data_IF_129722086646
#
_entry.id   IF_129722086646
#
_cell.length_a   1.000
_cell.length_b   1.000
_cell.length_c   1.000
_cell.angle_alpha   90.00
_cell.angle_beta   90.00
_cell.angle_gamma   90.00
#
_symmetry.space_group_name_H-M   'P 1'
#
loop_
_entity.id
_entity.type
_entity.pdbx_description
1 polymer ?
#
# COMPACT_ATOMS: atom_id res chain seq x y z
N UNK A 1 0.63 3.08 10.82
CA UNK A 1 0.58 3.57 12.10
C UNK A 1 1.64 4.12 12.42
N UNK A 2 1.52 4.87 13.51
CA UNK A 2 1.73 6.16 14.08
C UNK A 2 2.69 5.12 15.50
N UNK A 3 3.35 5.99 16.02
CA UNK A 3 4.39 5.51 17.18
C UNK A 3 3.16 6.38 18.42
N UNK A 4 3.00 5.11 19.06
CA UNK A 4 2.37 5.39 20.45
C UNK A 4 2.96 6.38 21.46
N UNK A 5 4.08 6.41 21.45
CA UNK A 5 4.56 7.80 22.27
C UNK A 5 4.37 8.55 21.55
N UNK A 6 4.53 8.85 20.22
CA UNK A 6 4.50 10.28 19.55
C UNK A 6 3.13 10.90 19.52
N UNK A 7 1.86 9.94 19.33
CA UNK A 7 0.38 10.00 19.71
C UNK A 7 0.03 10.57 21.33
N UNK A 8 0.76 9.77 22.40
CA UNK A 8 0.81 10.43 23.69
C UNK A 8 1.47 11.95 24.05
N UNK A 9 2.47 12.47 23.27
CA UNK A 9 3.28 13.73 23.17
C UNK A 9 2.96 14.91 22.50
N UNK A 10 2.00 14.14 21.55
CA UNK A 10 1.75 15.23 20.66
C UNK A 10 -0.17 14.83 19.95
N UNK A 11 -0.34 14.70 20.84
CA UNK A 11 -2.84 14.44 21.20
C UNK A 11 -2.90 16.06 19.59
N UNK A 12 -2.73 16.43 19.67
CA UNK A 12 -3.73 18.06 19.29
C UNK A 12 -2.92 17.95 18.28
N UNK A 13 -1.51 17.74 17.74
CA UNK A 13 -1.30 17.50 16.10
C UNK A 13 -2.06 16.54 15.54
N UNK A 14 -2.35 15.02 16.21
CA UNK A 14 -2.81 14.00 15.70
C UNK A 14 -3.78 14.40 15.21
N UNK A 15 -4.58 15.30 16.18
CA UNK A 15 -6.43 15.58 16.21
C UNK A 15 -5.96 16.40 14.97
N UNK A 16 -5.82 17.33 14.79
CA UNK A 16 -5.67 18.57 14.26
C UNK A 16 -5.15 17.71 12.67
N UNK A 17 -4.35 16.75 12.16
CA UNK A 17 -4.26 16.25 11.02
C UNK A 17 -5.52 15.38 10.84
N UNK A 18 -5.89 14.55 11.71
CA UNK A 18 -7.14 13.77 11.36
C UNK A 18 -8.44 14.83 10.68
N UNK A 19 -8.23 16.08 11.19
CA UNK A 19 -9.28 17.55 10.66
C UNK A 19 -8.78 17.39 9.05
N UNK A 20 -7.84 17.71 9.09
CA UNK A 20 -7.45 18.34 7.83
C UNK A 20 -7.16 17.11 6.76
N UNK A 21 -7.06 15.71 7.53
CA UNK A 21 -8.16 14.54 6.23
C UNK A 21 -9.39 14.57 6.51
N UNK A 22 -10.12 15.53 6.73
CA UNK A 22 -11.81 15.38 6.93
C UNK A 22 -12.29 14.29 7.37
N UNK A 23 -12.15 13.42 8.66
CA UNK A 23 -11.89 12.49 9.51
C UNK A 23 -12.17 12.69 10.57
N UNK A 24 -13.11 13.62 11.10
CA UNK A 24 -13.59 13.90 12.18
C UNK A 24 -14.27 12.67 13.52
N UNK A 25 -14.75 11.89 12.78
CA UNK A 25 -15.39 10.79 13.30
C UNK A 25 -13.64 9.71 14.38
N UNK A 26 -12.84 9.87 13.67
CA UNK A 26 -11.99 9.18 14.35
C UNK A 26 -11.30 10.28 15.35
N UNK A 27 -11.46 11.27 15.80
CA UNK A 27 -11.22 12.35 16.60
C UNK A 27 -10.79 11.74 17.54
N UNK A 28 -12.48 10.96 18.51
CA UNK A 28 -12.39 9.93 19.56
C UNK A 28 -11.36 9.27 20.37
N UNK A 29 -10.80 8.13 18.76
CA UNK A 29 -10.31 7.25 18.71
C UNK A 29 -8.87 8.14 19.64
N UNK A 30 -8.15 9.30 19.56
CA UNK A 30 -6.98 9.64 20.02
C UNK A 30 -7.09 9.65 21.41
N UNK A 31 -8.33 10.21 22.37
CA UNK A 31 -8.57 10.20 23.78
C UNK A 31 -8.67 8.95 23.86
N UNK A 32 -9.20 7.73 23.30
CA UNK A 32 -9.58 6.33 23.73
C UNK A 32 -7.80 6.04 23.80
N UNK A 33 -7.23 5.90 22.84
CA UNK A 33 -5.74 5.50 23.39
C UNK A 33 -4.48 6.06 24.38
N UNK A 34 -5.36 7.74 24.36
CA UNK A 34 -4.83 8.40 25.15
C UNK A 34 -4.74 7.42 27.11
N UNK A 35 -6.24 7.36 26.88
CA UNK A 35 -6.83 6.79 28.11
C UNK A 35 -6.29 5.32 28.52
N UNK A 36 -6.48 4.34 27.54
CA UNK A 36 -5.97 2.76 27.39
C UNK A 36 -4.68 3.08 27.43
N UNK A 37 -3.48 4.08 27.16
CA UNK A 37 -2.45 4.12 27.42
C UNK A 37 -1.46 4.20 29.03
N UNK A 38 -2.52 5.12 29.34
CA UNK A 38 -2.61 5.75 31.31
C UNK A 38 -2.78 4.55 31.69
N UNK A 39 -3.65 3.31 31.71
CA UNK A 39 -4.16 2.49 32.68
C UNK A 39 -3.15 0.91 32.48
N UNK A 40 -2.64 1.10 31.06
CA UNK A 40 -1.80 0.17 30.79
C UNK A 40 -0.65 0.55 31.50
N UNK A 41 0.04 1.61 31.65
CA UNK A 41 1.26 2.06 32.16
C UNK A 41 1.10 2.04 33.55
N UNK A 42 -0.07 2.04 33.98
CA UNK A 42 -0.41 2.03 35.71
C UNK A 42 -0.34 0.57 36.25
N UNK A 43 -0.95 -0.34 35.23
CA UNK A 43 -0.90 -1.71 35.21
C UNK A 43 0.12 -2.62 35.26
N UNK A 44 1.41 -1.95 34.18
CA UNK A 44 2.37 -2.23 34.51
C UNK A 44 3.43 -1.72 35.20
N UNK A 45 3.11 -0.72 35.79
CA UNK A 45 3.89 -0.24 36.91
C UNK A 45 3.42 -0.91 38.56
N UNK A 46 2.45 -1.22 38.39
CA UNK A 46 1.49 -1.96 39.29
C UNK A 46 2.32 -3.26 39.73
N UNK A 47 2.30 -4.08 37.98
CA UNK A 47 2.82 -5.61 38.01
C UNK A 47 4.62 -5.69 38.45
N UNK A 48 5.32 -4.91 37.76
CA UNK A 48 6.73 -4.45 38.40
C UNK A 48 6.74 -4.27 39.54
N UNK A 49 6.20 -3.30 40.34
CA UNK A 49 6.32 -3.74 41.64
C UNK A 49 5.81 -4.79 42.61
N UNK A 50 4.60 -5.13 42.17
CA UNK A 50 4.58 -6.73 42.75
C UNK A 50 5.40 -7.87 42.09
N UNK A 51 6.38 -7.71 41.03
CA UNK A 51 7.11 -8.98 40.76
C UNK A 51 8.32 -8.29 41.88
N UNK A 52 8.99 -7.37 41.75
CA UNK A 52 10.04 -6.85 43.01
C UNK A 52 10.03 -7.60 44.12
N UNK A 53 8.33 -6.92 44.83
CA UNK A 53 7.95 -7.30 46.13
C UNK A 53 7.96 -9.30 46.23
N UNK A 54 7.43 -9.40 45.28
CA UNK A 54 7.90 -11.05 45.26
C UNK A 54 8.77 -11.79 45.49
N UNK A 55 9.40 -11.50 44.79
CA UNK A 55 11.45 -11.84 44.40
C UNK A 55 11.70 -11.69 46.16
N UNK A 56 11.23 -10.65 46.71
CA UNK A 56 12.07 -10.38 48.34
C UNK A 56 11.69 -11.36 48.93
N UNK A 57 9.82 -11.15 48.66
CA UNK A 57 9.43 -11.77 50.15
C UNK A 57 9.71 -13.77 49.48
N UNK A 58 9.70 -13.87 48.78
CA UNK A 58 10.34 -15.50 48.26
C UNK A 58 11.79 -15.77 48.92
N UNK A 59 12.96 -14.70 49.13
CA UNK A 59 14.14 -14.54 49.69
C UNK A 59 13.73 -15.00 51.18
N UNK A 60 12.82 -14.14 51.55
CA UNK A 60 12.26 -13.99 53.25
C UNK A 60 11.81 -15.47 53.76
N UNK A 61 10.87 -16.15 52.72
CA UNK A 61 10.72 -17.65 53.25
C UNK A 61 11.60 -18.38 53.34
N UNK A 62 12.56 -18.70 52.66
CA UNK A 62 13.86 -19.43 52.68
C UNK A 62 14.68 -18.96 53.62
N UNK A 63 14.51 -17.72 54.47
CA UNK A 63 15.45 -17.42 55.59
C UNK A 63 14.80 -17.85 56.86
N UNK A 64 13.58 -17.30 56.84
CA UNK A 64 12.44 -18.07 57.69
C UNK A 64 12.34 -19.66 57.74
N UNK A 65 12.17 -20.39 56.79
CA UNK A 65 12.20 -21.58 56.99
C UNK A 65 13.83 -22.19 57.31
N UNK A 66 15.01 -21.94 57.20
CA UNK A 66 16.10 -22.00 57.56
C UNK A 66 16.26 -22.32 59.24
N UNK A 67 15.47 -20.52 59.71
CA UNK A 67 15.25 -20.57 61.02
C UNK A 67 14.50 -21.58 61.76
N UNK A 68 13.85 -21.64 60.94
CA UNK A 68 12.59 -23.00 61.96
C UNK A 68 11.48 -22.24 62.09
N UNK A 69 11.06 -21.06 61.74
CA UNK A 69 9.77 -19.96 61.89
C UNK A 69 8.54 -20.41 60.97
N UNK A 70 7.85 -21.63 61.01
CA UNK A 70 7.19 -21.73 60.12
C UNK A 70 5.67 -21.25 59.55
N UNK A 71 4.94 -20.68 61.03
CA UNK A 71 3.86 -20.02 60.86
C UNK A 71 4.22 -18.65 60.58
N UNK A 72 5.65 -18.13 60.64
CA UNK A 72 5.83 -16.89 59.90
C UNK A 72 5.87 -17.16 58.66
N UNK A 73 6.70 -18.42 58.24
CA UNK A 73 6.82 -18.66 56.42
C UNK A 73 5.40 -18.70 56.05
N UNK A 74 4.44 -19.19 56.61
CA UNK A 74 3.22 -19.54 55.89
C UNK A 74 2.47 -18.33 55.92
N UNK A 75 2.44 -17.26 56.89
CA UNK A 75 1.55 -16.04 56.36
C UNK A 75 2.63 -15.16 55.11
N UNK A 76 3.98 -15.35 55.02
CA UNK A 76 4.74 -14.93 54.08
C UNK A 76 3.96 -15.77 52.66
N UNK A 77 4.14 -17.18 52.44
CA UNK A 77 3.31 -17.64 51.82
C UNK A 77 2.15 -16.94 51.10
N UNK A 78 1.20 -16.61 52.37
CA UNK A 78 -0.12 -16.75 51.83
C UNK A 78 -0.12 -15.54 50.98
N UNK A 79 1.04 -14.08 51.78
CA UNK A 79 1.02 -13.03 50.85
C UNK A 79 1.40 -13.40 49.34
N UNK A 80 2.41 -14.32 49.34
CA UNK A 80 2.98 -14.34 47.52
C UNK A 80 1.80 -14.77 46.70
N UNK A 81 1.11 -15.72 47.34
CA UNK A 81 0.19 -16.52 46.53
C UNK A 81 -1.11 -15.16 46.11
N UNK A 82 -1.45 -14.27 47.17
CA UNK A 82 -2.10 -13.18 46.98
C UNK A 82 -1.76 -12.72 45.35
N UNK A 83 -0.20 -11.83 45.94
CA UNK A 83 0.18 -11.06 44.89
C UNK A 83 0.68 -12.36 43.73
N UNK A 84 0.43 -13.32 43.61
CA UNK A 84 0.05 -14.17 41.98
C UNK A 84 -0.94 -13.98 41.52
N UNK A 85 -1.89 -13.48 42.41
CA UNK A 85 -3.22 -13.89 41.83
C UNK A 85 -3.52 -12.45 41.30
N UNK A 86 -3.11 -11.10 42.07
CA UNK A 86 -2.91 -9.89 41.41
C UNK A 86 -2.21 -9.33 40.11
N UNK A 87 -1.36 -10.73 39.81
CA UNK A 87 -0.44 -10.23 39.06
C UNK A 87 -0.72 -10.92 37.49
N UNK A 88 -1.61 -12.23 37.63
CA UNK A 88 -2.35 -12.95 36.35
C UNK A 88 -3.47 -12.16 36.57
N UNK A 89 -3.94 -11.37 37.35
CA UNK A 89 -4.97 -10.66 36.90
C UNK A 89 -4.71 -9.27 36.20
N UNK A 90 -3.10 -8.25 36.41
CA UNK A 90 -2.78 -7.22 35.98
C UNK A 90 -2.27 -7.71 34.56
N UNK A 91 -1.71 -8.87 34.72
CA UNK A 91 -1.20 -9.92 32.80
C UNK A 91 -2.43 -9.48 31.70
N UNK A 92 -3.38 -9.71 32.31
CA UNK A 92 -4.23 -10.28 31.17
C UNK A 92 -5.24 -8.77 30.93
N UNK A 93 -5.03 -7.84 32.03
CA UNK A 93 -5.28 -6.59 31.75
C UNK A 93 -4.21 -5.82 30.75
N UNK A 94 -3.03 -5.72 31.18
CA UNK A 94 -2.07 -5.40 30.35
C UNK A 94 -2.03 -6.01 28.83
N UNK A 95 -2.57 -6.97 28.84
CA UNK A 95 -2.60 -8.05 27.05
C UNK A 95 -3.86 -7.35 26.61
N UNK A 96 -4.79 -7.11 27.32
CA UNK A 96 -6.76 -6.82 26.63
C UNK A 96 -5.76 -5.18 26.06
N UNK A 97 -5.75 -4.37 27.06
CA UNK A 97 -5.43 -2.75 26.73
C UNK A 97 -4.56 -2.71 25.68
N UNK A 98 -3.33 -3.64 25.56
CA UNK A 98 -2.46 -3.90 24.67
C UNK A 98 -3.25 -4.00 22.74
N UNK A 99 -4.15 -4.77 22.84
CA UNK A 99 -4.91 -4.88 21.62
C UNK A 99 -5.82 -4.25 21.59
N UNK A 100 -6.37 -3.75 22.43
CA UNK A 100 -7.27 -2.19 22.28
C UNK A 100 -6.70 -1.34 21.72
N UNK A 101 -5.70 -0.82 22.06
CA UNK A 101 -4.97 0.28 22.10
C UNK A 101 -4.19 -0.02 20.11
N UNK A 102 -3.80 -0.89 20.20
CA UNK A 102 -3.28 -1.41 18.58
C UNK A 102 -4.53 -1.78 17.56
N UNK A 103 -5.79 -1.89 18.01
CA UNK A 103 -7.00 -1.57 16.63
C UNK A 103 -7.47 -0.18 17.04
N UNK A 104 -6.78 0.34 17.50
CA UNK A 104 -7.67 2.38 17.53
C UNK A 104 -6.01 2.82 16.84
N UNK A 105 -4.97 2.16 17.21
CA UNK A 105 -3.81 2.87 16.48
C UNK A 105 -4.16 2.19 14.99
N UNK A 106 -4.69 1.21 14.93
CA UNK A 106 -4.39 0.89 13.34
C UNK A 106 -5.51 1.81 12.22
N UNK A 107 -6.25 2.53 13.04
CA UNK A 107 -7.61 2.91 12.47
C UNK A 107 -7.02 4.62 12.26
N UNK A 108 -6.13 5.08 13.01
CA UNK A 108 -6.02 6.55 13.29
C UNK A 108 -5.22 6.69 12.50
N UNK A 109 -5.44 7.91 11.42
CA UNK A 109 -4.17 7.91 9.83
C UNK A 109 -2.90 8.40 10.27
N UNK A 110 -1.85 8.07 8.91
CA UNK A 110 -0.46 9.02 9.05
C UNK A 110 -0.81 10.34 9.21
N UNK A 111 0.65 10.92 9.94
CA UNK A 111 0.80 12.31 9.68
C UNK A 111 0.85 12.64 7.95
N UNK A 112 0.45 13.97 7.58
CA UNK A 112 0.22 14.13 6.20
C UNK A 112 1.51 15.11 5.92
N UNK A 113 2.31 14.88 5.21
CA UNK A 113 3.58 16.08 4.22
C UNK A 113 3.04 17.17 4.76
N UNK A 114 3.40 18.32 5.35
CA UNK A 114 3.57 19.71 4.86
C UNK A 114 2.89 20.40 3.46
N UNK A 115 3.86 19.43 2.90
CA UNK A 115 3.37 19.98 1.30
C UNK A 115 1.96 19.85 1.03
N UNK A 116 1.16 18.54 1.50
CA UNK A 116 0.13 18.09 0.55
C UNK A 116 -0.71 19.10 0.76
N UNK A 117 -1.36 19.69 -0.89
CA UNK A 117 -2.77 20.41 -0.34
C UNK A 117 -3.90 20.41 0.43
N UNK A 118 -4.50 21.48 1.12
CA UNK A 118 -5.55 21.16 1.62
C UNK A 118 -7.08 20.87 1.48
N UNK A 119 -7.97 19.47 0.59
CA UNK A 119 -9.20 19.31 -0.21
C UNK A 119 -9.64 17.98 0.71
N UNK A 120 -11.09 18.06 0.26
CA UNK A 120 -11.76 17.32 0.69
C UNK A 120 -12.07 15.70 -0.16
N UNK A 121 -11.95 15.93 -1.44
CA UNK A 121 -11.67 14.70 -2.01
C UNK A 121 -11.10 14.80 -3.41
N UNK A 122 -11.03 13.76 -4.38
CA UNK A 122 -10.28 13.76 -5.58
C UNK A 122 -10.62 15.30 -6.56
N UNK A 123 -11.77 15.71 -6.27
CA UNK A 123 -11.78 16.93 -7.15
C UNK A 123 -11.06 18.10 -7.12
N UNK A 124 -10.31 18.00 -5.76
CA UNK A 124 -9.75 19.02 -5.18
C UNK A 124 -7.94 18.95 -5.38
N UNK A 125 -7.78 17.73 -5.40
CA UNK A 125 -6.11 16.90 -5.82
C UNK A 125 -5.73 18.35 -7.14
N UNK A 126 -4.60 18.66 -7.39
CA UNK A 126 -3.45 19.51 -7.77
C UNK A 126 -3.04 19.37 -8.55
N UNK A 127 -3.06 20.12 -9.72
CA UNK A 127 -2.18 19.79 -10.98
C UNK A 127 -0.74 20.30 -10.54
N UNK A 128 0.13 19.24 -11.07
CA UNK A 128 1.70 19.82 -10.42
C UNK A 128 2.40 19.96 -12.37
N UNK A 129 2.48 19.60 -12.58
CA UNK A 129 2.64 19.40 -14.55
C UNK A 129 2.34 18.33 -15.38
N UNK A 130 2.64 19.07 -16.77
CA UNK A 130 2.32 18.40 -17.71
C UNK A 130 3.42 17.86 -18.68
N UNK A 131 3.58 16.79 -19.32
CA UNK A 131 4.49 15.74 -20.26
C UNK A 131 3.71 15.68 -21.44
N UNK A 132 4.29 16.51 -22.98
CA UNK A 132 4.14 16.13 -23.93
C UNK A 132 2.58 16.89 -23.83
N UNK A 133 2.42 17.39 -25.51
CA UNK A 133 1.43 18.13 -25.78
C UNK A 133 -0.30 17.03 -26.01
N UNK A 134 -1.32 17.25 -25.60
CA UNK A 134 -2.39 16.46 -25.53
C UNK A 134 -2.70 16.97 -27.27
N UNK A 135 -3.38 15.59 -27.91
CA UNK A 135 -3.64 15.85 -29.37
C UNK A 135 -4.85 15.08 -29.66
N UNK A 136 -5.50 15.76 -30.31
CA UNK A 136 -6.91 15.46 -30.77
C UNK A 136 -6.64 15.47 -32.14
N UNK A 137 -7.35 13.99 -32.90
CA UNK A 137 -6.80 13.50 -34.23
C UNK A 137 -8.52 14.36 -35.01
N UNK A 138 -8.03 14.38 -36.09
CA UNK A 138 -9.42 15.17 -37.03
C UNK A 138 -10.35 14.44 -37.36
N UNK A 139 -10.24 13.04 -36.70
CA UNK A 139 -11.79 11.99 -36.72
C UNK A 139 -11.97 10.89 -35.24
N UNK A 140 -13.25 10.98 -35.31
CA UNK A 140 -13.68 10.36 -34.11
C UNK A 140 -13.00 9.07 -33.71
N UNK A 141 -12.81 9.76 -32.69
CA UNK A 141 -11.93 8.35 -31.81
C UNK A 141 -13.17 7.15 -30.61
N UNK A 142 -13.06 6.38 -31.60
CA UNK A 142 -14.13 5.28 -30.75
C UNK A 142 -13.63 4.84 -29.47
N UNK A 143 -14.91 4.56 -28.56
CA UNK A 143 -14.68 3.76 -27.29
C UNK A 143 -13.75 2.54 -27.45
N UNK A 144 -13.50 2.50 -26.59
CA UNK A 144 -11.31 1.49 -26.50
C UNK A 144 -12.25 0.29 -26.51
N UNK A 145 -13.29 -0.37 -26.09
CA UNK A 145 -13.81 -1.54 -26.46
C UNK A 145 -14.27 -1.37 -27.98
N UNK A 146 -14.38 -0.74 -28.96
CA UNK A 146 -15.06 -0.67 -29.80
C UNK A 146 -13.79 -0.71 -31.14
N UNK A 147 -12.52 -0.87 -30.79
CA UNK A 147 -11.31 -0.56 -31.02
C UNK A 147 -11.15 -1.71 -30.99
N UNK A 148 -10.85 -2.32 -29.59
CA UNK A 148 -10.35 -3.71 -29.35
C UNK A 148 -11.06 -5.01 -30.47
N UNK A 149 -12.51 -4.82 -30.04
CA UNK A 149 -13.39 -5.48 -31.11
C UNK A 149 -13.20 -5.60 -32.58
N UNK A 150 -13.12 -4.16 -33.12
CA UNK A 150 -12.43 -4.04 -34.93
C UNK A 150 -11.46 -5.14 -34.91
N UNK A 151 -10.36 -5.00 -34.29
CA UNK A 151 -8.95 -5.64 -33.98
C UNK A 151 -9.04 -7.08 -33.33
N UNK A 152 -10.50 -7.74 -33.55
CA UNK A 152 -10.25 -9.16 -33.26
C UNK A 152 -9.88 -9.51 -31.68
N UNK A 153 -9.77 -8.18 -30.78
CA UNK A 153 -9.02 -7.72 -29.50
C UNK A 153 -9.60 -8.55 -27.83
N UNK A 154 -10.54 -8.39 -27.89
CA UNK A 154 -11.34 -8.70 -27.05
C UNK A 154 -12.38 -9.39 -26.86
N UNK A 155 -12.79 -10.13 -26.16
CA UNK A 155 -14.02 -11.36 -25.91
C UNK A 155 -14.77 -10.95 -24.59
N UNK A 156 -15.21 -10.23 -24.44
CA UNK A 156 -16.06 -9.81 -22.97
C UNK A 156 -17.47 -10.60 -22.81
N UNK A 157 -17.95 -10.85 -24.00
CA UNK A 157 -19.27 -12.26 -23.71
C UNK A 157 -18.72 -13.85 -23.43
N UNK A 158 -17.62 -14.13 -23.75
CA UNK A 158 -17.22 -14.93 -22.82
C UNK A 158 -16.59 -15.03 -21.74
N UNK A 159 -16.17 -14.00 -21.74
CA UNK A 159 -15.63 -13.04 -19.87
C UNK A 159 -17.13 -13.36 -19.18
N UNK A 160 -18.50 -12.75 -19.40
CA UNK A 160 -19.15 -12.67 -18.53
C UNK A 160 -19.34 -14.53 -18.76
N UNK A 161 -19.75 -15.23 -19.69
CA UNK A 161 -20.24 -16.46 -19.18
C UNK A 161 -19.20 -17.43 -17.93
N UNK A 162 -18.24 -16.85 -18.18
CA UNK A 162 -16.94 -17.71 -17.33
C UNK A 162 -17.20 -17.50 -16.07
N UNK A 163 -16.49 -16.15 -16.06
CA UNK A 163 -16.34 -15.23 -14.86
C UNK A 163 -17.35 -14.33 -14.02
N UNK A 164 -18.14 -13.77 -15.05
CA UNK A 164 -19.35 -12.46 -14.63
C UNK A 164 -18.44 -10.96 -15.15
N UNK A 165 -19.12 -10.19 -15.06
CA UNK A 165 -19.02 -9.04 -15.25
C UNK A 165 -17.54 -8.28 -14.82
N UNK A 166 -16.92 -7.44 -15.25
CA UNK A 166 -15.72 -7.25 -14.97
C UNK A 166 -13.98 -8.00 -14.94
N UNK A 167 -14.61 -8.73 -16.19
CA UNK A 167 -13.77 -9.93 -16.71
C UNK A 167 -13.45 -9.76 -17.92
N UNK A 168 -12.35 -10.25 -18.57
CA UNK A 168 -12.28 -9.93 -19.81
C UNK A 168 -11.37 -11.28 -20.48
N UNK A 169 -11.61 -11.40 -21.52
CA UNK A 169 -10.17 -12.39 -22.72
C UNK A 169 -9.79 -11.08 -24.12
N UNK A 170 -8.58 -11.08 -23.44
CA UNK A 170 -7.83 -10.69 -24.97
C UNK A 170 -7.69 -11.31 -25.84
N UNK A 171 -7.41 -10.87 -27.33
CA UNK A 171 -7.73 -12.02 -27.76
C UNK A 171 -5.66 -11.28 -28.86
N UNK A 172 -5.61 -12.12 -30.05
CA UNK A 172 -4.25 -11.74 -31.24
C UNK A 172 -3.55 -10.84 -30.72
N UNK A 173 -3.44 -9.63 -31.70
CA UNK A 173 -2.34 -8.87 -31.29
C UNK A 173 -2.44 -7.90 -29.95
N UNK A 174 -3.81 -7.89 -29.31
CA UNK A 174 -4.01 -7.09 -28.12
C UNK A 174 -3.75 -7.74 -27.31
N UNK A 175 -3.39 -9.14 -27.16
CA UNK A 175 -3.03 -9.69 -25.92
C UNK A 175 -2.07 -9.97 -26.31
N UNK A 176 -1.41 -10.01 -27.69
CA UNK A 176 0.61 -9.95 -27.35
C UNK A 176 0.76 -8.20 -26.95
N UNK A 177 -0.25 -6.83 -27.48
CA UNK A 177 0.51 -5.80 -27.06
C UNK A 177 0.10 -5.54 -25.40
N UNK A 178 -1.09 -6.25 -25.04
CA UNK A 178 -0.86 -6.30 -23.47
C UNK A 178 0.63 -6.79 -23.04
N UNK A 179 0.78 -8.19 -23.31
CA UNK A 179 2.53 -9.22 -22.73
C UNK A 179 3.59 -8.16 -23.33
N UNK A 180 3.57 -7.31 -24.75
CA UNK A 180 4.38 -6.39 -25.04
C UNK A 180 4.75 -5.17 -23.83
N UNK A 181 3.73 -4.24 -23.37
CA UNK A 181 3.58 -3.16 -22.15
C UNK A 181 4.47 -3.63 -21.18
N UNK A 182 4.12 -5.33 -20.74
CA UNK A 182 4.36 -5.63 -19.08
C UNK A 182 6.17 -6.34 -19.53
N UNK A 183 6.39 -6.44 -20.94
CA UNK A 183 7.77 -6.92 -20.99
C UNK A 183 8.79 -5.81 -20.98
N UNK A 184 8.19 -5.15 -21.52
CA UNK A 184 8.81 -3.66 -21.78
C UNK A 184 8.96 -2.24 -20.34
N UNK A 185 7.47 -2.91 -19.92
CA UNK A 185 7.79 -1.94 -18.23
C UNK A 185 8.68 -2.97 -17.19
N UNK A 186 9.16 -4.51 -17.52
CA UNK A 186 10.02 -5.10 -16.89
C UNK A 186 11.65 -4.43 -17.44
N UNK A 187 11.99 -4.15 -18.20
CA UNK A 187 13.21 -4.38 -18.87
C UNK A 187 13.34 -2.69 -18.82
N UNK A 188 12.45 -1.82 -18.72
CA UNK A 188 12.71 -0.29 -18.62
C UNK A 188 12.92 0.15 -17.33
N UNK A 189 12.58 -0.52 -16.15
CA UNK A 189 12.80 -0.54 -14.80
C UNK A 189 14.31 -1.23 -14.07
N UNK A 190 13.95 -2.92 -14.71
CA UNK A 190 16.21 -3.35 -15.04
C UNK A 190 17.21 -2.19 -15.24
N UNK A 191 16.53 -1.83 -16.15
CA UNK A 191 17.38 -0.46 -17.15
C UNK A 191 17.97 0.86 -16.10
N UNK A 192 16.83 0.94 -15.16
CA UNK A 192 16.76 2.44 -14.16
C UNK A 192 17.53 1.76 -13.03
N UNK A 193 18.03 0.39 -12.43
CA UNK A 193 18.71 -0.23 -11.51
C UNK A 193 17.71 -1.17 -10.62
N UNK A 194 16.37 -0.86 -10.81
CA UNK A 194 15.67 -1.63 -10.18
C UNK A 194 15.98 -3.30 -10.34
N UNK A 195 15.67 -3.71 -9.15
CA UNK A 195 15.45 -5.40 -9.24
C UNK A 195 14.40 -6.16 -9.76
N UNK A 196 14.47 -6.66 -10.30
CA UNK A 196 13.02 -7.55 -10.62
C UNK A 196 12.64 -8.12 -9.91
N UNK A 197 11.24 -8.94 -9.37
CA UNK A 197 11.23 -9.32 -8.90
C UNK A 197 9.55 -10.79 -9.33
N UNK A 198 8.93 -11.76 -9.09
CA UNK A 198 7.63 -12.49 -9.11
C UNK A 198 7.30 -12.86 -8.06
N UNK A 199 6.82 -11.85 -6.91
CA UNK A 199 6.80 -12.23 -5.66
C UNK A 199 5.17 -13.39 -5.41
N UNK A 200 5.31 -14.17 -4.63
CA UNK A 200 3.51 -14.85 -4.32
C UNK A 200 2.39 -14.06 -4.00
N UNK A 201 1.39 -14.14 -4.72
CA UNK A 201 0.15 -13.74 -5.40
C UNK A 201 -1.24 -13.78 -4.15
N UNK A 202 -0.34 -14.61 -3.00
CA UNK A 202 -0.98 -14.90 -1.85
C UNK A 202 -0.61 -14.21 -0.54
N UNK A 203 -0.78 -13.76 0.04
CA UNK A 203 -0.31 -13.42 1.41
C UNK A 203 -1.42 -13.83 2.90
N UNK A 204 -0.76 -13.81 3.43
CA UNK A 204 -1.45 -13.83 5.23
C UNK A 204 -1.85 -12.78 6.07
N UNK A 205 -2.88 -12.86 6.08
CA UNK A 205 -3.30 -11.91 6.88
C UNK A 205 -2.75 -10.76 7.85
N UNK A 206 -1.59 -11.35 8.73
CA UNK A 206 -0.20 -10.95 9.38
C UNK A 206 0.37 -9.55 8.29
N UNK A 207 0.52 -9.80 7.15
CA UNK A 207 0.62 -9.45 5.91
C UNK A 207 -0.42 -8.42 5.72
N UNK A 208 -1.67 -8.77 5.41
CA UNK A 208 -2.65 -7.31 5.00
C UNK A 208 -2.99 -6.26 5.89
N UNK A 209 -2.57 -6.90 7.21
CA UNK A 209 -2.76 -6.14 8.07
C UNK A 209 -1.65 -5.11 8.62
N UNK A 210 -1.05 -5.41 7.81
CA UNK A 210 0.36 -4.12 7.76
C UNK A 210 0.68 -3.84 6.61
N UNK A 211 0.54 -4.01 5.42
CA UNK A 211 0.11 -3.25 4.38
C UNK A 211 -0.76 -2.19 4.28
N UNK A 212 -2.11 -2.62 4.20
CA UNK A 212 -3.19 -1.53 4.33
C UNK A 212 -3.92 -1.22 5.45
N UNK A 213 -5.16 -0.14 4.93
CA UNK A 213 -6.43 -0.19 6.11
C UNK A 213 -7.16 -1.34 6.23
N UNK A 214 -7.62 -1.59 7.57
CA UNK A 214 -9.28 -2.40 7.70
C UNK A 214 -10.09 -2.56 6.70
N UNK A 215 -10.41 -1.33 6.06
CA UNK A 215 -11.39 -0.90 5.31
C UNK A 215 -10.91 -0.70 3.97
N UNK A 216 -9.97 -0.42 3.44
CA UNK A 216 -9.16 -1.07 2.09
C UNK A 216 -9.13 -2.94 1.99
N UNK A 217 -8.95 -3.21 2.88
CA UNK A 217 -8.84 -4.97 3.02
C UNK A 217 -10.59 -5.44 3.44
N UNK A 218 -11.62 -5.14 3.60
CA UNK A 218 -12.53 -5.41 3.57
C UNK A 218 -13.17 -4.93 1.85
N UNK A 219 -12.68 -3.96 1.49
CA UNK A 219 -13.51 -3.43 -0.04
C UNK A 219 -12.86 -4.16 -1.01
N UNK A 220 -11.87 -4.69 -0.71
CA UNK A 220 -10.93 -4.66 -1.83
C UNK A 220 -10.15 -6.42 -2.15
N UNK A 221 -10.15 -6.88 -0.89
CA UNK A 221 -9.14 -8.27 -1.26
C UNK A 221 -9.98 -9.20 -1.29
N UNK A 222 -9.60 -10.43 -2.13
CA UNK A 222 -10.36 -11.40 -1.85
C UNK A 222 -10.03 -12.84 -1.00
N UNK A 223 -10.55 -13.26 0.08
CA UNK A 223 -10.06 -14.42 1.30
C UNK A 223 -10.11 -16.05 0.36
N UNK A 224 -9.48 -16.44 0.65
CA UNK A 224 -9.51 -17.97 0.58
C UNK A 224 -10.45 -18.73 1.49
N UNK A 225 -11.12 -19.03 0.93
CA UNK A 225 -12.25 -20.00 1.54
C UNK A 225 -11.64 -21.03 2.76
N UNK A 226 -11.67 -21.40 3.62
CA UNK A 226 -10.83 -22.36 4.74
C UNK A 226 -9.33 -21.64 4.92
N UNK A 227 -9.03 -20.95 4.84
CA UNK A 227 -7.33 -20.56 4.80
C UNK A 227 -7.00 -19.42 5.36
N UNK A 228 -5.84 -18.83 6.18
CA UNK A 228 -5.24 -17.75 6.12
C UNK A 228 -4.48 -17.11 5.44
N UNK A 229 -5.31 -16.96 3.85
CA UNK A 229 -4.61 -16.38 2.74
C UNK A 229 -5.51 -15.73 1.90
N UNK A 230 -5.21 -14.94 1.20
CA UNK A 230 -5.86 -13.36 0.81
C UNK A 230 -4.95 -13.42 -0.64
N UNK A 231 -5.67 -13.14 -1.65
CA UNK A 231 -5.52 -12.63 -3.01
C UNK A 231 -4.98 -11.12 -3.24
N UNK A 232 -3.38 -11.40 -3.91
CA UNK A 232 -3.15 -9.82 -3.52
C UNK A 232 -4.12 -8.64 -4.92
N UNK A 233 -4.09 -7.66 -3.93
CA UNK A 233 -4.50 -6.55 -5.22
C UNK A 233 -3.28 -5.86 -5.79
N UNK A 234 -2.35 -5.71 -5.36
CA UNK A 234 -1.22 -5.09 -6.13
C UNK A 234 -0.16 -5.84 -5.62
N UNK A 235 1.58 -6.45 -6.23
CA UNK A 235 2.43 -7.00 -6.15
C UNK A 235 3.40 -5.87 -5.25
N UNK A 236 2.91 -5.07 -4.42
CA UNK A 236 3.47 -4.08 -3.21
C UNK A 236 3.68 -4.83 -1.73
N UNK A 237 2.03 -5.31 -2.01
CA UNK A 237 1.64 -6.20 -1.08
C UNK A 237 2.69 -7.40 -0.20
N UNK A 238 3.08 -7.93 -1.37
CA UNK A 238 3.80 -9.23 -1.12
C UNK A 238 5.16 -8.76 -0.60
N UNK A 239 5.94 -7.29 -1.60
CA UNK A 239 7.13 -7.12 -1.92
C UNK A 239 7.46 -6.71 -0.22
N UNK A 240 6.71 -5.88 0.24
CA UNK A 240 6.92 -5.16 1.48
C UNK A 240 6.61 -6.47 2.55
N UNK A 241 5.48 -7.21 2.33
CA UNK A 241 5.47 -8.64 3.40
C UNK A 241 6.99 -9.30 3.07
N UNK A 242 7.67 -9.51 2.26
CA UNK A 242 9.19 -10.01 2.22
C UNK A 242 9.82 -9.20 3.21
N UNK A 243 9.09 -8.70 3.87
CA UNK A 243 10.45 -7.79 5.01
C UNK A 243 10.15 -7.79 6.49
N UNK A 244 8.91 -8.85 6.94
CA UNK A 244 7.99 -8.92 7.94
C UNK A 244 9.11 -9.27 8.95
N UNK A 245 8.86 -8.59 10.18
CA UNK A 245 10.13 -8.47 11.56
C UNK A 245 11.66 -8.98 10.68
N UNK A 246 12.13 -8.75 9.96
CA UNK A 246 13.39 -8.62 9.09
C UNK A 246 14.40 -6.94 10.16
N UNK A 247 15.48 -7.51 10.12
CA UNK A 247 16.20 -6.40 10.41
C UNK A 247 17.56 -6.25 9.46
N UNK A 248 17.33 -4.94 8.38
CA UNK A 248 18.04 -4.94 7.74
C UNK A 248 19.14 -4.41 7.59
N UNK A 249 20.67 -4.60 7.32
CA UNK A 249 21.80 -3.49 7.06
C UNK A 249 21.76 -2.40 6.75
N UNK A 250 22.18 -1.41 7.26
CA UNK A 250 21.95 0.09 6.46
C UNK A 250 22.60 -0.34 5.25
N UNK A 251 23.86 -0.84 4.56
CA UNK A 251 24.13 -1.29 3.91
C UNK A 251 23.14 -1.89 2.58
N UNK A 252 22.40 -2.74 2.99
CA UNK A 252 21.10 -3.08 1.90
C UNK A 252 20.24 -1.75 1.40
N UNK A 253 20.19 -0.83 1.92
CA UNK A 253 19.49 0.40 1.27
C UNK A 253 19.90 1.24 0.46
N UNK A 254 19.18 1.91 -0.65
CA UNK A 254 18.11 1.57 -0.82
C UNK A 254 18.09 -0.21 -1.79
N UNK A 255 16.61 -0.78 -0.86
CA UNK A 255 16.32 -1.51 -2.16
C UNK A 255 14.67 -1.20 -2.68
N UNK A 256 15.87 -0.79 -4.17
CA UNK A 256 15.07 -0.51 -4.95
C UNK A 256 14.13 -1.92 -5.90
N UNK A 257 13.38 -2.16 -5.79
CA UNK A 257 12.36 -3.11 -6.35
C UNK A 257 11.95 -2.59 -7.41
N UNK A 258 11.30 -3.77 -8.81
CA UNK A 258 10.57 -3.78 -9.27
C UNK A 258 9.88 -5.26 -9.61
N UNK A 259 8.62 -5.55 -9.64
CA UNK A 259 7.56 -6.39 -9.26
C UNK A 259 6.50 -6.35 -10.80
N UNK A 260 6.19 -7.64 -10.78
CA UNK A 260 5.15 -8.12 -11.65
C UNK A 260 4.32 -9.14 -10.96
N UNK A 261 2.81 -8.86 -10.65
CA UNK A 261 1.55 -9.48 -10.74
C UNK A 261 0.29 -9.20 -11.06
N UNK A 262 -0.39 -10.58 -11.11
CA UNK A 262 -1.88 -10.28 -10.87
C UNK A 262 -2.18 -9.46 -10.23
N UNK A 263 -3.38 -8.87 -9.93
CA UNK A 263 -3.94 -8.43 -9.41
C UNK A 263 -5.65 -8.26 -8.93
N UNK A 264 -6.14 -8.86 -7.77
CA UNK A 264 -7.35 -9.16 -7.73
C UNK A 264 -8.01 -8.05 -7.29
N UNK A 265 -8.82 -7.50 -7.56
CA UNK A 265 -9.91 -6.48 -6.32
C UNK A 265 -11.26 -6.95 -6.62
N UNK A 266 -11.97 -6.45 -5.30
CA UNK A 266 -13.26 -7.07 -5.56
C UNK A 266 -14.10 -5.82 -6.27
N UNK A 267 -13.78 -4.41 -6.17
CA UNK A 267 -14.26 -2.83 -6.70
C UNK A 267 -15.56 -2.69 -6.14
N UNK A 268 -15.96 -2.88 -4.68
CA UNK A 268 -17.05 -2.88 -3.93
C UNK A 268 -16.97 -1.21 -4.12
N UNK A 269 -18.35 -0.96 -4.19
CA UNK A 269 -19.02 0.28 -4.71
C UNK A 269 -18.29 0.93 -5.62
N UNK A 270 -17.87 0.60 -6.45
CA UNK A 270 -17.85 1.04 -7.92
C UNK A 270 -18.88 1.11 -8.72
N UNK A 271 -19.40 2.58 -9.17
CA UNK A 271 -20.24 2.51 -10.05
C UNK A 271 -20.54 3.51 -10.55
N UNK A 272 -21.08 3.26 -12.15
CA UNK A 272 -20.54 4.67 -13.50
C UNK A 272 -20.72 3.89 -14.84
N UNK A 273 -20.76 4.90 -15.51
CA UNK A 273 -20.24 4.94 -17.14
C UNK A 273 -19.11 4.32 -17.85
N UNK A 274 -18.50 3.40 -17.06
CA UNK A 274 -17.31 3.06 -17.24
C UNK A 274 -17.23 1.25 -16.68
N UNK A 275 -18.55 0.91 -16.45
CA UNK A 275 -18.49 -0.28 -16.00
C UNK A 275 -18.40 -1.31 -17.43
N UNK A 276 -18.58 -0.67 -18.64
CA UNK A 276 -17.90 -1.55 -19.78
C UNK A 276 -16.76 -1.34 -19.99
N UNK A 277 -15.87 -2.33 -20.21
CA UNK A 277 -14.56 -2.12 -21.07
C UNK A 277 -13.70 -2.75 -19.79
N UNK A 278 -12.53 -1.75 -19.86
CA UNK A 278 -11.25 -2.73 -19.06
C UNK A 278 -10.83 -1.83 -17.97
N UNK A 279 -11.48 -1.05 -17.79
CA UNK A 279 -11.28 0.34 -17.03
C UNK A 279 -11.27 0.41 -15.26
N UNK A 280 -12.20 -0.48 -15.18
CA UNK A 280 -12.57 -0.86 -14.00
C UNK A 280 -12.85 -2.44 -13.41
N UNK A 281 -12.00 -3.86 -13.53
CA UNK A 281 -11.90 -5.06 -13.47
C UNK A 281 -11.76 -5.72 -12.24
N UNK A 282 -12.21 -6.66 -12.18
CA UNK A 282 -11.69 -7.95 -10.58
C UNK A 282 -10.15 -8.29 -10.55
N UNK A 283 -10.08 -8.71 -12.04
CA UNK A 283 -8.43 -9.57 -12.41
C UNK A 283 -7.38 -8.82 -13.77
N UNK A 284 -6.61 -8.00 -13.01
CA UNK A 284 -5.23 -7.41 -14.04
C UNK A 284 -4.15 -7.71 -13.91
N UNK A 285 -3.57 -7.37 -14.29
CA UNK A 285 -2.02 -7.54 -14.44
C UNK A 285 -1.18 -6.27 -14.15
N UNK A 286 -0.21 -6.49 -13.58
CA UNK A 286 1.12 -4.74 -13.09
C UNK A 286 2.24 -5.09 -12.92
N UNK A 287 2.89 -4.26 -13.40
CA UNK A 287 4.43 -3.85 -13.02
C UNK A 287 4.32 -2.73 -11.89
N UNK A 288 5.39 -2.61 -10.85
CA UNK A 288 4.85 -1.87 -9.69
C UNK A 288 6.69 -1.70 -9.83
N UNK A 289 6.73 -0.68 -8.97
CA UNK A 289 7.73 -0.24 -8.10
C UNK A 289 7.73 0.18 -6.87
N UNK A 290 8.99 -0.68 -6.29
CA UNK A 290 8.79 -0.65 -4.33
C UNK A 290 10.21 -0.34 -3.75
N UNK A 291 10.04 0.45 -3.07
CA UNK A 291 11.32 1.20 -2.51
C UNK A 291 11.52 0.93 -0.84
N UNK A 292 12.29 0.49 0.13
CA UNK A 292 12.47 0.76 0.86
C UNK A 292 13.75 1.27 1.01
N UNK A 293 14.09 2.61 1.35
CA UNK A 293 15.01 3.50 1.85
C UNK A 293 15.19 4.14 3.31
N UNK A 294 16.00 4.86 3.76
CA UNK A 294 16.48 5.89 4.79
C UNK A 294 15.10 6.91 4.74
N UNK A 295 14.76 7.33 5.70
CA UNK A 295 14.12 8.65 5.97
C UNK A 295 14.06 9.70 5.43
N UNK A 296 15.34 10.36 5.61
CA UNK A 296 16.10 11.27 4.85
C UNK A 296 15.95 11.05 3.43
N UNK A 297 16.13 10.21 2.68
CA UNK A 297 16.00 9.79 1.14
C UNK A 297 14.58 9.47 0.71
N UNK A 298 13.86 9.46 1.36
CA UNK A 298 11.75 9.07 1.16
C UNK A 298 11.47 10.32 -0.04
N UNK A 299 11.95 11.21 0.22
CA UNK A 299 11.19 12.57 -1.07
C UNK A 299 12.16 12.46 -2.64
N UNK A 300 13.01 12.06 -2.55
CA UNK A 300 13.92 11.80 -3.57
C UNK A 300 13.62 10.76 -4.37
N UNK A 301 13.38 9.39 -3.84
CA UNK A 301 12.70 8.28 -3.99
C UNK A 301 11.25 8.59 -4.27
N UNK A 302 10.56 9.43 -3.55
CA UNK A 302 9.47 9.55 -4.09
C UNK A 302 8.95 10.33 -5.47
N UNK A 303 10.11 11.36 -5.94
CA UNK A 303 10.18 12.58 -7.27
C UNK A 303 10.43 10.97 -7.91
N UNK A 304 11.66 10.56 -7.98
CA UNK A 304 12.29 9.20 -8.65
C UNK A 304 11.05 8.40 -9.27
N UNK A 305 10.24 7.96 -8.31
CA UNK A 305 9.24 6.80 -8.73
C UNK A 305 8.02 7.30 -9.55
N UNK A 306 7.53 8.35 -9.35
CA UNK A 306 6.54 9.28 -10.34
C UNK A 306 7.27 9.67 -11.84
N UNK A 307 8.07 10.22 -11.69
CA UNK A 307 9.05 10.45 -13.08
C UNK A 307 9.12 9.13 -13.81
N UNK A 308 9.49 8.09 -13.10
CA UNK A 308 9.84 6.65 -13.85
C UNK A 308 8.07 6.23 -14.93
N UNK A 309 7.13 6.51 -14.06
CA UNK A 309 6.01 6.85 -14.61
C UNK A 309 5.53 7.25 -16.07
N UNK A 310 6.09 8.56 -15.50
CA UNK A 310 6.19 10.14 -16.53
C UNK A 310 6.50 9.33 -17.64
N UNK A 311 8.42 8.75 -17.54
CA UNK A 311 8.86 8.42 -18.55
C UNK A 311 8.66 7.61 -19.42
N UNK A 312 8.31 6.50 -18.57
CA UNK A 312 7.90 4.95 -19.28
C UNK A 312 6.51 5.36 -20.40
N UNK A 313 5.48 6.10 -19.89
CA UNK A 313 4.75 6.31 -20.80
C UNK A 313 4.99 7.71 -21.85
N UNK A 314 5.84 8.15 -21.64
CA UNK A 314 6.44 9.03 -22.46
C UNK A 314 7.68 8.69 -24.07
N UNK A 315 7.71 7.67 -23.19
CA UNK A 315 8.53 6.76 -24.30
C UNK A 315 7.77 6.43 -25.29
N UNK A 316 6.39 5.96 -25.15
CA UNK A 316 5.30 5.96 -25.80
C UNK A 316 4.29 6.76 -26.60
N UNK A 317 5.16 7.72 -26.50
CA UNK A 317 4.19 9.37 -26.94
C UNK A 317 3.01 10.02 -26.36
N UNK A 318 2.76 9.14 -25.02
CA UNK A 318 1.76 9.46 -24.89
C UNK A 318 1.79 10.44 -23.76
N UNK A 319 0.53 11.25 -23.84
CA UNK A 319 0.85 13.03 -22.84
C UNK A 319 0.52 12.17 -21.66
N UNK A 320 1.01 12.55 -20.82
CA UNK A 320 0.84 12.62 -19.26
C UNK A 320 0.74 14.18 -17.97
N UNK A 321 0.44 14.23 -17.16
CA UNK A 321 0.30 14.68 -16.03
C UNK A 321 0.36 14.34 -14.94
N UNK A 322 0.73 15.27 -13.62
CA UNK A 322 0.83 14.48 -12.84
C UNK A 322 0.03 15.60 -11.69
N UNK A 323 -0.86 14.67 -10.95
CA UNK A 323 -1.95 15.77 -9.55
C UNK A 323 -1.76 15.13 -8.53
N UNK A 324 -1.33 16.07 -7.65
CA UNK A 324 -0.86 15.59 -5.68
C UNK A 324 -2.08 15.66 -5.52
N UNK A 325 -2.07 14.55 -4.86
CA UNK A 325 -3.44 14.33 -3.97
C UNK A 325 -3.81 15.19 -3.31
N UNK A 326 -4.49 15.95 -2.53
CA UNK A 326 -5.42 16.43 -1.20
C UNK A 326 -5.46 15.93 0.05
N UNK A 327 -5.55 16.05 1.32
CA UNK A 327 -5.56 15.55 2.53
C UNK A 327 -6.82 14.25 2.73
N UNK A 328 -7.38 14.84 1.91
CA UNK A 328 -8.97 14.18 2.10
C UNK A 328 -9.17 12.91 1.10
N UNK A 329 -8.30 12.79 -0.37
CA UNK A 329 -7.88 11.82 -0.98
C UNK A 329 -7.26 10.84 -0.34
N UNK A 330 -5.93 11.23 0.31
CA UNK A 330 -5.09 10.09 0.89
C UNK A 330 -5.28 9.27 1.84
N UNK A 331 -5.26 8.40 1.51
CA UNK A 331 -5.25 6.31 2.06
C UNK A 331 -4.10 7.10 3.64
N UNK A 332 -5.19 5.72 4.53
CA UNK A 332 -4.59 6.45 5.64
C UNK A 332 -3.29 6.33 6.27
N UNK A 333 -2.55 5.12 5.18
CA UNK A 333 -1.38 5.19 5.50
C UNK A 333 -0.23 5.92 5.03
N UNK A 334 -0.56 6.98 4.15
CA UNK A 334 -0.12 7.47 3.24
C UNK A 334 0.56 9.20 3.84
N UNK A 335 1.29 9.01 3.80
CA UNK A 335 1.88 10.81 4.13
C UNK A 335 1.80 11.57 2.95
N UNK A 336 2.00 11.13 1.29
CA UNK A 336 1.67 11.94 0.48
C UNK A 336 1.33 11.04 -0.80
N UNK A 337 0.58 11.94 -1.35
CA UNK A 337 0.52 10.62 -3.08
C UNK A 337 1.01 12.21 -4.68
N UNK A 338 1.16 11.39 -5.32
CA UNK A 338 1.01 11.96 -6.67
C UNK A 338 0.59 10.97 -8.29
N UNK A 339 -0.70 11.18 -8.58
CA UNK A 339 -1.03 10.14 -9.45
C UNK A 339 -0.38 10.60 -10.92
N UNK A 340 -0.30 9.65 -11.89
CA UNK A 340 -0.49 9.79 -13.18
C UNK A 340 -1.48 9.50 -13.81
N UNK A 341 -1.24 10.82 -14.51
CA UNK A 341 -2.54 10.48 -15.22
C UNK A 341 -2.26 10.61 -16.86
N UNK A 342 -3.18 9.42 -17.68
CA UNK A 342 -3.02 9.85 -19.35
C UNK A 342 -3.59 10.95 -20.38
N UNK A 343 -3.36 11.19 -20.93
CA UNK A 343 -4.52 11.67 -22.06
C UNK A 343 -5.43 11.11 -22.58
N UNK A 344 -6.56 11.36 -22.66
CA UNK A 344 -7.43 10.73 -23.72
C UNK A 344 -7.85 11.63 -24.29
N UNK A 345 -7.58 11.17 -26.06
CA UNK A 345 -7.99 11.75 -27.09
C UNK A 345 -9.50 11.88 -27.21
N UNK A 346 -10.34 10.79 -26.88
CA UNK A 346 -11.28 10.51 -26.74
C UNK A 346 -12.64 11.67 -25.84
N UNK A 347 -11.81 11.39 -24.74
CA UNK A 347 -12.65 12.19 -23.79
C UNK A 347 -12.45 13.52 -23.61
N UNK A 348 -11.42 14.17 -24.25
CA UNK A 348 -10.16 15.19 -24.13
C UNK A 348 -9.96 15.68 -22.57
N UNK A 349 -9.63 14.50 -21.93
CA UNK A 349 -9.08 14.82 -20.23
C UNK A 349 -8.32 13.82 -19.96
N UNK A 350 -7.91 14.13 -18.63
CA UNK A 350 -6.75 13.22 -18.37
C UNK A 350 -7.72 12.08 -17.36
N UNK A 351 -6.79 11.18 -17.52
CA UNK A 351 -7.49 9.95 -16.30
C UNK A 351 -5.97 8.86 -15.57
N UNK A 352 -6.17 8.73 -14.27
CA UNK A 352 -5.50 7.83 -13.33
C UNK A 352 -4.86 6.66 -14.13
N UNK A 353 -3.77 6.46 -14.20
CA UNK A 353 -2.48 5.40 -15.04
C UNK A 353 -1.88 4.90 -14.09
N UNK A 354 -1.72 5.42 -12.87
CA UNK A 354 -0.84 5.27 -11.55
C UNK A 354 -0.99 5.86 -10.76
N UNK A 355 -0.52 5.94 -9.93
CA UNK A 355 -0.45 6.42 -7.90
C UNK A 355 0.74 6.36 -7.54
N UNK A 356 1.37 7.35 -7.46
CA UNK A 356 2.69 7.33 -6.22
C UNK A 356 2.50 7.61 -4.67
N UNK A 357 2.90 6.53 -3.59
CA UNK A 357 2.40 6.80 -2.57
C UNK A 357 4.01 6.37 -1.58
N UNK A 358 4.15 7.74 -0.58
CA UNK A 358 4.92 7.49 0.66
C UNK A 358 3.72 7.19 1.68
N UNK A 359 4.62 6.22 2.65
CA UNK A 359 3.90 5.45 3.43
C UNK A 359 4.78 5.90 4.89
N UNK A 360 5.67 6.40 4.63
CA UNK A 360 7.00 6.92 5.69
C UNK A 360 7.01 5.57 6.79
N UNK A 361 7.16 5.30 7.80
CA UNK A 361 7.79 4.64 8.54
C UNK A 361 6.55 3.35 8.88
N UNK A 362 5.03 3.71 8.34
CA UNK A 362 4.06 2.94 8.91
C UNK A 362 3.65 1.59 8.52
N UNK A 363 4.14 1.26 7.28
CA UNK A 363 3.97 -0.33 6.91
C UNK A 363 5.42 -1.02 7.61
N UNK A 364 6.87 -0.37 7.98
CA UNK A 364 7.64 -0.66 8.35
C UNK A 364 7.22 -1.21 10.10
N UNK A 365 6.80 -0.14 10.75
CA UNK A 365 6.36 -0.23 12.02
C UNK A 365 5.13 -1.32 12.04
N UNK A 366 4.23 -1.49 11.22
CA UNK A 366 3.13 -2.76 11.43
C UNK A 366 3.56 -4.16 11.61
N UNK A 367 4.88 -4.21 10.63
CA UNK A 367 5.66 -5.57 10.07
C UNK A 367 6.68 -5.72 10.84
N UNK A 368 6.85 -5.16 11.59
CA UNK A 368 8.20 -5.21 12.27
C UNK A 368 9.39 -5.16 11.63
N UNK A 369 9.73 -3.92 10.48
CA UNK A 369 10.38 -4.15 9.76
C UNK A 369 11.45 -2.99 10.15
N UNK A 370 12.91 -3.39 10.51
CA UNK A 370 13.90 -2.46 10.50
C UNK A 370 14.80 -2.44 10.20
N UNK A 371 15.87 -1.26 10.71
CA UNK A 371 16.85 -0.94 10.04
C UNK A 371 18.43 -1.16 10.64
N UNK A 372 19.48 -1.68 10.79
CA UNK A 372 20.45 -1.42 12.12
C UNK A 372 21.58 -0.45 11.41
N UNK A 373 21.42 0.73 12.22
CA UNK A 373 22.22 1.51 11.74
C UNK A 373 23.96 1.30 12.03
N UNK A 374 24.74 1.79 11.11
CA UNK A 374 26.11 1.12 10.98
C UNK A 374 27.24 2.07 12.20
N UNK A 375 27.10 3.05 12.65
CA UNK A 375 27.77 3.91 13.23
C UNK A 375 27.14 3.81 14.82
N UNK A 376 25.84 3.87 14.92
CA UNK A 376 25.41 4.26 16.53
C UNK A 376 25.13 2.82 17.18
N UNK A 377 24.82 1.61 16.18
CA UNK A 377 23.98 0.16 16.63
C UNK A 377 22.44 -0.07 17.04
N UNK A 378 22.04 1.24 16.58
CA UNK A 378 20.95 1.62 16.98
C UNK A 378 19.67 0.90 15.98
N UNK A 379 18.77 0.60 16.19
CA UNK A 379 17.69 0.30 14.85
C UNK A 379 16.68 1.56 14.39
N UNK A 380 16.21 1.51 13.68
CA UNK A 380 15.46 2.68 13.49
C UNK A 380 14.20 2.15 12.30
N UNK A 381 13.32 2.36 11.78
CA UNK A 381 12.14 2.22 10.97
C UNK A 381 12.43 2.85 9.55
N UNK A 382 12.13 2.09 8.25
CA UNK A 382 13.11 2.98 7.37
C UNK A 382 11.31 3.00 6.46
N UNK A 383 11.85 3.70 5.33
CA UNK A 383 10.26 4.79 4.71
C UNK A 383 9.92 3.37 3.71
N UNK A 384 8.99 3.40 3.30
CA UNK A 384 8.24 2.23 2.38
C UNK A 384 8.11 3.16 1.35
N UNK A 385 7.76 3.42 -0.04
CA UNK A 385 6.98 3.92 -1.06
C UNK A 385 6.56 2.82 -2.17
N UNK A 386 5.81 3.24 -3.21
CA UNK A 386 5.40 2.25 -3.91
C UNK A 386 4.78 3.13 -5.21
N UNK A 387 4.74 2.37 -6.45
CA UNK A 387 4.08 3.13 -7.82
C UNK A 387 3.64 2.03 -8.73
N UNK A 388 2.94 2.26 -9.37
CA UNK A 388 2.53 1.75 -10.48
C UNK A 388 3.38 2.06 -11.78
N UNK A 389 4.73 1.32 -12.13
CA UNK A 389 5.12 1.59 -13.67
C UNK A 389 4.02 1.98 -14.63
N UNK A 390 3.47 0.31 -14.52
CA UNK A 390 2.21 0.16 -15.69
C UNK A 390 0.91 -0.81 -14.84
N UNK A 391 -0.24 -0.43 -15.41
CA UNK A 391 -1.20 -1.20 -14.99
C UNK A 391 -2.03 -1.39 -17.10
N UNK A 392 -1.85 -2.68 -17.59
CA UNK A 392 -2.43 -2.67 -18.59
C UNK A 392 -3.26 -2.25 -19.11
N UNK A 393 -4.89 -2.56 -18.60
CA UNK A 393 -5.87 -2.20 -19.28
C UNK A 393 -6.10 -0.53 -19.31
N UNK A 394 -6.20 0.03 -17.76
CA UNK A 394 -5.71 1.71 -18.60
C UNK A 394 -4.95 1.95 -19.10
N UNK A 395 -3.49 1.32 -18.84
CA UNK A 395 -2.74 1.81 -20.51
C UNK A 395 -3.35 1.05 -21.83
N UNK A 396 -3.65 0.54 -22.01
CA UNK A 396 -4.58 0.07 -23.26
C UNK A 396 -5.27 0.98 -23.89
N UNK A 397 -6.07 1.37 -22.83
CA UNK A 397 -6.96 2.81 -23.39
C UNK A 397 -6.45 3.69 -23.91
N UNK A 398 -5.40 4.75 -23.15
CA UNK A 398 -4.30 5.32 -22.92
C UNK A 398 -3.77 5.20 -24.58
N UNK A 399 -3.04 4.23 -24.58
CA UNK A 399 -2.92 3.44 -25.48
C UNK A 399 -2.81 3.30 -26.82
N UNK A 400 -4.16 2.80 -27.22
CA UNK A 400 -5.23 2.98 -28.07
C UNK A 400 -5.82 3.86 -28.58
N UNK A 401 -6.03 5.07 -27.76
CA UNK A 401 -6.67 6.38 -28.08
C UNK A 401 -5.17 7.07 -28.58
N UNK A 402 -4.17 7.18 -28.00
CA UNK A 402 -3.26 7.75 -28.61
C UNK A 402 -2.53 7.71 -29.55
N UNK A 403 -2.47 6.29 -30.22
CA UNK A 403 -2.13 5.40 -31.68
C UNK A 403 -2.95 5.25 -32.71
N UNK A 404 -4.29 5.40 -32.44
CA UNK A 404 -5.28 5.22 -33.50
C UNK A 404 -4.91 5.79 -34.91
N UNK A 405 -4.96 5.47 -35.57
CA UNK A 405 -4.75 5.99 -37.50
C UNK A 405 -6.11 6.29 -37.90
N UNK A 406 -6.59 7.03 -38.79
CA UNK A 406 -7.57 6.92 -39.38
C UNK A 406 -8.41 6.03 -40.15
N UNK A 407 -7.50 4.74 -40.61
CA UNK A 407 -8.12 3.79 -41.10
C UNK A 407 -8.45 2.79 -39.90
N UNK A 408 -7.90 2.91 -39.04
CA UNK A 408 -8.87 2.26 -37.65
C UNK A 408 -7.38 1.18 -37.02
N UNK A 409 -6.42 1.54 -37.88
CA UNK A 409 -4.85 0.92 -37.12
C UNK A 409 -4.51 1.11 -36.38
N UNK A 410 -3.94 0.35 -35.55
CA UNK A 410 -2.76 0.84 -34.29
C UNK A 410 -1.13 0.91 -34.64
N UNK A 411 -1.11 2.30 -34.37
CA UNK A 411 0.36 2.39 -34.89
C UNK A 411 1.30 1.70 -33.38
N UNK A 412 2.38 1.43 -33.41
CA UNK A 412 3.11 1.02 -32.37
C UNK A 412 4.67 1.33 -32.35
N UNK A 413 4.59 1.87 -31.61
CA UNK A 413 5.56 2.98 -31.25
C UNK A 413 7.27 1.93 -31.01
N UNK A 414 8.48 2.31 -31.22
CA UNK A 414 9.45 1.85 -31.34
C UNK A 414 9.67 1.34 -30.33
N UNK A 415 10.20 1.70 -29.01
CA UNK A 415 10.24 0.78 -27.84
C UNK A 415 9.71 -0.54 -27.74
N UNK A 416 8.51 -0.54 -28.48
CA UNK A 416 7.72 -1.91 -28.10
C UNK A 416 7.67 -2.64 -29.18
N UNK A 417 8.13 -2.25 -30.39
CA UNK A 417 8.37 -3.13 -31.50
C UNK A 417 9.36 -4.57 -31.32
N UNK A 418 9.94 -4.72 -30.71
CA UNK A 418 10.86 -5.63 -30.13
C UNK A 418 10.42 -6.74 -29.90
N UNK A 419 9.21 -5.83 -28.79
CA UNK A 419 7.77 -7.32 -28.14
C UNK A 419 7.14 -7.44 -28.74
N UNK A 420 6.76 -6.96 -30.07
CA UNK A 420 5.62 -7.47 -30.84
C UNK A 420 5.74 -7.73 -32.06
N UNK A 421 7.13 -8.22 -32.53
CA UNK A 421 7.86 -9.22 -33.28
C UNK A 421 8.28 -8.27 -34.84
N UNK A 422 9.09 -7.23 -34.17
CA UNK A 422 8.83 -6.38 -35.13
C UNK A 422 7.93 -5.70 -35.67
N UNK A 423 6.41 -5.71 -35.66
CA UNK A 423 5.71 -4.72 -36.11
C UNK A 423 5.77 -3.28 -35.27
N UNK A 424 5.08 -3.15 -36.85
CA UNK A 424 4.85 -1.27 -36.77
C UNK A 424 3.16 -1.01 -36.75
N UNK A 425 2.91 -1.48 -37.00
CA UNK A 425 1.01 -1.62 -36.97
C UNK A 425 0.35 -2.62 -36.47
N UNK A 426 -0.96 -2.67 -35.98
CA UNK A 426 -1.63 -3.75 -36.09
C UNK A 426 -2.91 -2.84 -36.80
N UNK A 427 -3.05 -4.01 -37.73
CA UNK A 427 -4.12 -3.99 -38.42
C UNK A 427 -5.58 -3.98 -38.96
N UNK A 428 -6.45 -3.83 -39.30
CA UNK A 428 -7.77 -3.94 -38.92
C UNK A 428 -7.75 -5.10 -40.26
N UNK A 429 -8.11 -6.21 -39.25
CA UNK A 429 -8.39 -7.74 -40.39
C UNK A 429 -9.91 -7.45 -40.67
#
# INVERSE_FOLDING_TARGET
MLDLRFVRENPELVKENIKKKFQDEKLVLVDEVLEMDQQFREAKSRGDYLRGQRNTLSKQIGGLMGQGKKDEAEAVKAQVTQMAQELADLEVQEEKLSEQIKERMMVIPNIIDESVPIGKDDSENVEVERFGEPKVPDFEVPYHVDIMERLHGIDLDSARKTSGNGFYYLCGDIARLHSAILSYARDFMIDRGFTYYIPPFMIRSNVVNGVMSFSEMENMMYKIEGEDLYLIGTSEHSMIGKFIDTILDESELPQALTSYSPCFRKEVGAHGIEERGVYRIHQFEKQEMIVVCKPEDSMDWFKKLYTNTVDFFRSMDIPVRTLECCSGDLADLKVKSIDVEAWSPRQQKYFEVGSCSNLSDAQARRLGIRVKNKETKQNYLPHTLNNTVVAPPRMLIAFLENNLNDDGSIRIPEPLRMYMGGKSVIEVR
#
